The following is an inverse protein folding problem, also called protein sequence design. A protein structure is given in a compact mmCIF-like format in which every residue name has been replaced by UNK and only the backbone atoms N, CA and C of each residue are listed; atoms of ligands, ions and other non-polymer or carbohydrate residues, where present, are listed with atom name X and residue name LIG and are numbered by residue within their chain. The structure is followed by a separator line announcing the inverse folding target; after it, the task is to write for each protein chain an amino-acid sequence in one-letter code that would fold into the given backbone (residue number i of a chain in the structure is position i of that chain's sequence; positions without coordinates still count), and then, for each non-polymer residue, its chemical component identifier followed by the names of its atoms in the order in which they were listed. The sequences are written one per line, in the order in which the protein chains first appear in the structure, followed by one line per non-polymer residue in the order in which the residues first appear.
data_IF_206550547110
#
_entry.id   IF_206550547110
#
_cell.length_a   1.000
_cell.length_b   1.000
_cell.length_c   1.000
_cell.angle_alpha   90.00
_cell.angle_beta   90.00
_cell.angle_gamma   90.00
#
_symmetry.space_group_name_H-M   'P 1'
#
loop_
_entity.id
_entity.type
_entity.pdbx_description
1 polymer ?
#
# COMPACT_ATOMS: atom_id res chain seq x y z
N UNK A 1 17.92 -13.39 57.14
CA UNK A 1 18.20 -12.59 55.74
C UNK A 1 18.75 -13.94 54.71
N UNK A 2 18.57 -13.47 53.79
CA UNK A 2 18.80 -13.94 52.33
C UNK A 2 17.09 -14.86 51.80
N UNK A 3 16.49 -14.26 50.94
CA UNK A 3 15.58 -14.46 50.28
C UNK A 3 14.93 -13.02 49.60
N UNK A 4 15.91 -11.81 49.29
CA UNK A 4 15.45 -10.71 48.58
C UNK A 4 16.15 -10.24 47.94
N UNK A 5 17.30 -11.15 47.28
CA UNK A 5 18.08 -10.88 45.95
C UNK A 5 18.01 -11.43 44.33
N UNK A 6 17.14 -12.17 44.09
CA UNK A 6 16.75 -13.20 43.20
C UNK A 6 15.54 -13.17 42.33
N UNK A 7 14.55 -12.06 42.59
CA UNK A 7 13.35 -11.39 41.84
C UNK A 7 13.64 -10.58 40.82
N UNK A 8 14.79 -9.98 40.65
CA UNK A 8 14.96 -8.59 39.67
C UNK A 8 15.43 -9.09 38.08
N UNK A 9 15.76 -10.27 37.99
CA UNK A 9 16.31 -10.56 36.94
C UNK A 9 15.97 -11.37 35.87
N UNK A 10 14.49 -11.53 35.68
CA UNK A 10 13.70 -12.53 34.70
C UNK A 10 12.89 -11.27 34.30
N UNK A 11 12.75 -10.13 34.08
CA UNK A 11 12.31 -8.83 33.44
C UNK A 11 12.70 -8.55 32.16
N UNK A 12 14.06 -8.97 31.57
CA UNK A 12 14.98 -8.75 30.54
C UNK A 12 15.16 -9.14 28.97
N UNK A 13 14.35 -10.46 29.52
CA UNK A 13 14.22 -11.71 28.30
C UNK A 13 12.68 -11.19 27.30
N UNK A 14 11.92 -10.48 27.37
CA UNK A 14 10.83 -10.52 26.68
C UNK A 14 10.59 -9.37 25.56
N UNK A 15 11.37 -8.73 25.47
CA UNK A 15 11.26 -7.98 23.81
C UNK A 15 11.66 -8.44 22.87
N UNK A 16 11.21 -9.24 22.45
CA UNK A 16 10.88 -9.89 21.05
C UNK A 16 11.10 -8.24 20.08
N UNK A 17 12.17 -8.20 19.79
CA UNK A 17 12.37 -7.73 18.60
C UNK A 17 12.46 -7.88 17.49
N UNK A 18 11.06 -7.93 16.51
CA UNK A 18 11.15 -8.27 15.65
C UNK A 18 11.95 -7.68 14.65
N UNK A 19 13.24 -8.46 14.20
CA UNK A 19 14.00 -7.44 13.21
C UNK A 19 13.12 -7.57 11.73
N UNK A 20 12.24 -6.95 10.93
CA UNK A 20 11.81 -6.63 9.68
C UNK A 20 12.30 -6.91 8.99
N UNK A 21 12.91 -7.59 7.83
CA UNK A 21 13.80 -7.65 6.64
C UNK A 21 12.94 -6.40 5.97
N UNK A 22 12.00 -5.80 5.83
CA UNK A 22 11.67 -4.65 4.73
C UNK A 22 10.81 -3.81 5.90
N UNK A 23 11.47 -2.40 5.65
CA UNK A 23 11.10 -1.01 6.38
C UNK A 23 10.42 0.17 5.46
N UNK A 24 8.95 0.50 5.42
CA UNK A 24 9.12 1.27 4.67
C UNK A 24 9.19 2.82 5.85
N UNK A 25 10.33 3.57 4.30
CA UNK A 25 10.95 4.35 5.35
C UNK A 25 10.90 6.15 4.07
N UNK A 26 9.59 6.16 3.78
CA UNK A 26 8.87 7.28 2.77
C UNK A 26 8.99 6.94 0.88
N UNK A 27 8.98 7.76 0.67
CA UNK A 27 8.88 7.74 -0.55
C UNK A 27 9.94 8.56 -1.65
N UNK A 28 9.86 8.35 -2.74
CA UNK A 28 10.86 8.20 -4.01
C UNK A 28 9.78 9.33 -5.12
N UNK A 29 10.08 10.54 -6.03
CA UNK A 29 9.29 11.22 -6.97
C UNK A 29 9.77 10.12 -8.06
N UNK A 30 8.65 10.07 -8.51
CA UNK A 30 8.86 9.42 -10.86
C UNK A 30 8.35 10.39 -11.31
N UNK A 31 8.68 10.69 -12.29
CA UNK A 31 7.90 11.15 -13.78
C UNK A 31 7.89 9.77 -14.67
N UNK A 32 6.49 9.56 -14.50
CA UNK A 32 6.11 8.49 -15.73
C UNK A 32 6.05 9.23 -16.98
N UNK A 33 6.36 8.69 -18.15
CA UNK A 33 6.00 9.40 -19.35
C UNK A 33 5.29 7.49 -20.34
N UNK A 34 4.20 7.86 -20.79
CA UNK A 34 3.67 7.28 -21.76
C UNK A 34 4.27 6.68 -23.05
N UNK A 35 4.41 5.71 -23.25
CA UNK A 35 5.08 5.29 -24.38
C UNK A 35 3.99 5.86 -25.48
N UNK A 36 4.81 6.45 -26.80
CA UNK A 36 3.73 7.11 -27.88
C UNK A 36 3.50 6.11 -28.99
N UNK A 37 2.34 5.33 -28.32
CA UNK A 37 1.73 4.25 -29.60
C UNK A 37 1.04 5.33 -30.37
N UNK A 38 1.50 4.28 -32.05
CA UNK A 38 1.06 5.69 -33.59
C UNK A 38 -0.47 5.38 -33.05
N UNK A 39 -1.45 4.87 -32.58
CA UNK A 39 -3.02 5.11 -32.42
C UNK A 39 -3.12 6.65 -31.52
N UNK A 40 -2.55 7.15 -30.91
CA UNK A 40 -2.62 8.17 -29.82
C UNK A 40 -2.17 9.06 -30.52
N UNK A 41 -2.56 10.37 -30.84
CA UNK A 41 -1.79 11.72 -31.67
C UNK A 41 -1.77 12.53 -31.16
N UNK A 42 -1.86 12.22 -29.37
CA UNK A 42 -1.22 12.76 -28.31
C UNK A 42 0.27 13.49 -28.26
N UNK A 43 0.05 14.09 -27.18
CA UNK A 43 1.79 14.72 -26.79
C UNK A 43 1.76 13.83 -25.54
N UNK A 44 3.05 12.98 -25.49
CA UNK A 44 3.39 12.24 -24.37
C UNK A 44 3.41 12.66 -23.13
N UNK A 45 1.93 12.38 -22.44
CA UNK A 45 1.54 12.88 -21.06
C UNK A 45 2.26 12.36 -20.06
N UNK A 46 3.10 13.38 -19.55
CA UNK A 46 4.50 13.44 -18.26
C UNK A 46 3.06 13.03 -16.80
N UNK A 47 3.63 12.03 -16.28
CA UNK A 47 2.57 11.98 -15.16
C UNK A 47 3.24 11.75 -13.73
N UNK A 48 3.25 12.61 -13.04
CA UNK A 48 3.81 12.79 -11.40
C UNK A 48 3.51 11.50 -10.30
N UNK A 49 4.49 10.92 -9.79
CA UNK A 49 3.89 10.01 -8.99
C UNK A 49 4.86 10.11 -7.92
N UNK A 50 4.59 9.45 -6.56
CA UNK A 50 5.80 8.95 -5.29
C UNK A 50 5.61 7.70 -5.71
N UNK A 51 6.91 6.85 -5.51
CA UNK A 51 7.09 5.56 -5.43
C UNK A 51 7.53 5.13 -3.69
N UNK A 52 7.26 3.93 -3.65
CA UNK A 52 7.56 3.48 -2.14
C UNK A 52 9.01 3.85 -1.63
N UNK A 53 9.67 4.10 -1.06
CA UNK A 53 10.82 3.66 -0.52
C UNK A 53 10.89 2.65 0.19
N UNK A 54 11.77 1.87 0.41
CA UNK A 54 11.71 0.52 1.28
C UNK A 54 13.37 0.42 1.92
N UNK A 55 13.64 0.38 3.41
CA UNK A 55 14.92 -0.42 3.70
C UNK A 55 14.84 -1.44 4.02
N UNK A 56 15.47 -2.26 3.11
CA UNK A 56 16.08 -3.71 3.48
C UNK A 56 17.55 -3.89 4.50
N UNK A 57 16.97 -4.44 5.57
CA UNK A 57 18.14 -5.37 6.36
C UNK A 57 19.14 -5.69 5.66
N UNK A 58 20.28 -5.96 6.18
CA UNK A 58 21.51 -6.82 5.41
C UNK A 58 21.40 -7.79 5.81
N UNK A 59 20.57 -9.02 6.13
CA UNK A 59 20.63 -10.22 5.48
C UNK A 59 19.53 -10.23 4.31
N UNK A 60 18.60 -9.47 4.72
CA UNK A 60 17.69 -9.26 3.67
C UNK A 60 18.21 -9.08 1.92
N UNK A 61 18.93 -8.26 2.49
CA UNK A 61 19.97 -7.37 1.12
C UNK A 61 20.49 -8.85 0.36
N UNK A 62 21.74 -9.23 1.54
CA UNK A 62 22.17 -10.65 1.06
C UNK A 62 21.42 -12.04 0.22
N UNK A 63 20.35 -12.00 0.72
CA UNK A 63 19.19 -12.94 -0.02
C UNK A 63 18.70 -12.88 -1.00
N UNK A 64 18.70 -11.00 -1.30
CA UNK A 64 18.03 -10.45 -2.77
C UNK A 64 19.50 -10.54 -3.78
N UNK A 65 20.85 -10.38 -3.33
CA UNK A 65 21.39 -10.53 -3.91
C UNK A 65 21.84 -11.98 -4.33
N UNK A 66 22.23 -12.79 -3.62
CA UNK A 66 22.02 -14.65 -3.79
C UNK A 66 20.96 -14.95 -4.77
N UNK A 67 19.94 -14.29 -4.77
CA UNK A 67 18.80 -14.52 -5.65
C UNK A 67 19.02 -14.16 -6.84
N UNK A 68 19.15 -12.77 -7.13
CA UNK A 68 19.34 -12.27 -8.54
C UNK A 68 20.39 -12.70 -9.08
N UNK A 69 21.63 -12.73 -8.54
CA UNK A 69 23.01 -13.69 -8.88
C UNK A 69 22.16 -15.22 -9.74
N UNK A 70 21.65 -16.12 -9.23
CA UNK A 70 21.23 -17.07 -9.62
C UNK A 70 20.20 -17.01 -10.94
N UNK A 71 18.78 -16.09 -10.65
CA UNK A 71 18.49 -16.07 -11.73
C UNK A 71 18.90 -15.01 -13.14
N UNK A 72 20.12 -14.77 -13.02
CA UNK A 72 20.48 -13.96 -14.23
C UNK A 72 21.79 -15.02 -14.53
N UNK A 73 22.46 -16.13 -13.90
CA UNK A 73 23.34 -17.05 -14.08
C UNK A 73 22.58 -18.54 -14.41
N UNK A 74 21.45 -18.78 -14.43
CA UNK A 74 20.68 -19.69 -15.12
C UNK A 74 19.52 -19.08 -16.11
N UNK A 75 19.99 -19.63 -17.30
CA UNK A 75 19.10 -19.25 -18.43
C UNK A 75 17.63 -19.81 -18.02
N UNK A 76 16.51 -19.21 -17.72
CA UNK A 76 15.47 -19.93 -17.61
C UNK A 76 15.51 -21.39 -17.52
N UNK A 77 15.87 -21.84 -16.24
CA UNK A 77 15.22 -23.51 -16.58
C UNK A 77 13.75 -23.74 -16.54
N UNK A 78 13.55 -24.21 -17.49
CA UNK A 78 11.90 -24.69 -18.40
C UNK A 78 11.61 -25.40 -16.85
N UNK A 79 10.56 -24.79 -16.33
CA UNK A 79 9.97 -25.67 -15.16
C UNK A 79 8.79 -26.61 -16.14
N UNK A 80 9.45 -27.64 -16.45
CA UNK A 80 8.98 -28.61 -16.91
C UNK A 80 7.99 -29.68 -15.56
N UNK A 81 7.56 -28.75 -15.27
CA UNK A 81 6.48 -29.39 -13.86
C UNK A 81 5.40 -29.61 -14.95
N UNK A 82 4.65 -30.84 -14.82
CA UNK A 82 3.20 -31.58 -15.10
C UNK A 82 2.47 -30.15 -14.08
N UNK A 83 2.24 -29.42 -14.98
CA UNK A 83 1.23 -28.21 -14.52
C UNK A 83 -0.03 -28.44 -14.44
N UNK A 84 -0.40 -28.37 -13.80
CA UNK A 84 -2.18 -28.71 -13.66
C UNK A 84 -3.19 -26.90 -13.64
N UNK A 85 -2.48 -26.37 -13.64
CA UNK A 85 -2.86 -24.94 -14.19
C UNK A 85 -2.80 -24.72 -16.21
N UNK A 86 -3.73 -24.12 -16.50
CA UNK A 86 -3.70 -23.42 -17.92
C UNK A 86 -2.64 -22.75 -18.09
N UNK A 87 -2.18 -22.68 -19.71
CA UNK A 87 -0.84 -21.67 -19.74
C UNK A 87 -1.02 -20.42 -19.72
N UNK A 88 -2.06 -20.17 -19.65
CA UNK A 88 -2.45 -18.16 -19.26
C UNK A 88 -3.99 -18.29 -18.52
N UNK A 89 -3.85 -17.30 -17.63
CA UNK A 89 -5.02 -16.62 -17.38
C UNK A 89 -5.56 -15.43 -17.28
N UNK A 90 -6.56 -15.06 -17.33
CA UNK A 90 -6.88 -13.28 -17.61
C UNK A 90 -8.20 -13.43 -16.88
N UNK A 91 -7.67 -12.93 -15.36
CA UNK A 91 -8.82 -11.99 -14.80
C UNK A 91 -9.50 -10.26 -15.06
N UNK A 92 -9.23 -10.03 -15.81
CA UNK A 92 -9.38 -8.74 -15.70
C UNK A 92 -9.69 -7.84 -14.41
N UNK A 93 -10.49 -6.50 -14.83
CA UNK A 93 -10.32 -5.84 -13.60
C UNK A 93 -12.02 -5.80 -13.51
N UNK A 94 -12.85 -6.54 -14.07
CA UNK A 94 -14.38 -5.83 -13.76
C UNK A 94 -15.14 -4.51 -13.85
N UNK A 95 -14.65 -4.44 -14.85
CA UNK A 95 -15.14 -3.10 -15.01
C UNK A 95 -14.78 -1.65 -14.34
N UNK A 96 -13.93 -2.33 -12.91
CA UNK A 96 -12.75 -0.86 -12.21
C UNK A 96 -11.81 0.28 -13.50
N UNK A 97 -12.49 1.50 -13.06
CA UNK A 97 -11.59 1.80 -13.84
C UNK A 97 -10.19 1.99 -13.69
N UNK A 98 -8.76 2.13 -14.46
CA UNK A 98 -7.97 2.23 -14.05
C UNK A 98 -7.58 3.91 -13.15
N UNK A 99 -7.58 3.96 -12.00
CA UNK A 99 -7.18 4.47 -10.88
C UNK A 99 -5.96 5.59 -11.04
N UNK A 100 -6.08 6.67 -10.52
CA UNK A 100 -4.93 7.38 -10.42
C UNK A 100 -4.60 8.10 -8.72
N UNK A 101 -3.24 7.23 -8.27
CA UNK A 101 -2.51 7.75 -6.97
C UNK A 101 -2.50 9.34 -6.61
N UNK A 102 -2.26 9.61 -8.27
CA UNK A 102 -1.48 11.29 -8.18
C UNK A 102 -0.07 11.61 -7.48
N UNK A 103 0.22 12.72 -6.77
CA UNK A 103 1.64 12.36 -6.14
C UNK A 103 1.53 12.13 -4.69
N UNK A 104 1.23 11.66 -4.45
CA UNK A 104 1.19 10.67 -3.58
C UNK A 104 1.83 9.11 -2.97
N UNK A 105 2.46 8.68 -1.96
CA UNK A 105 2.70 7.19 -1.89
C UNK A 105 1.74 6.34 -1.60
N UNK A 106 0.47 6.43 -2.15
CA UNK A 106 -0.90 5.65 -1.95
C UNK A 106 -1.10 4.73 -2.69
N UNK A 107 -0.23 4.49 -3.57
CA UNK A 107 -0.55 3.22 -4.33
C UNK A 107 -1.20 2.13 -4.00
N UNK A 108 -0.35 1.46 -2.88
CA UNK A 108 -1.25 0.20 -1.74
C UNK A 108 -2.31 0.47 -1.47
N UNK A 109 -2.78 1.41 -1.21
CA UNK A 109 -4.30 1.88 -0.84
C UNK A 109 -5.08 1.43 -2.22
N UNK A 110 -4.95 2.10 -3.41
CA UNK A 110 -5.48 2.12 -4.20
C UNK A 110 -5.19 0.44 -5.25
N UNK A 111 -4.29 -0.14 -4.96
CA UNK A 111 -4.15 -1.09 -5.48
C UNK A 111 -5.31 -2.02 -5.02
N UNK A 112 -4.98 -2.24 -3.60
CA UNK A 112 -6.16 -2.89 -2.84
C UNK A 112 -7.62 -2.67 -2.51
N UNK A 113 -7.73 -1.30 -3.22
CA UNK A 113 -9.29 -1.18 -3.13
C UNK A 113 -9.96 -1.55 -4.54
N UNK A 114 -8.92 -1.12 -5.71
CA UNK A 114 -9.18 -1.48 -6.87
C UNK A 114 -9.56 -3.04 -6.87
N UNK A 115 -8.26 -3.41 -6.47
CA UNK A 115 -8.40 -5.13 -6.41
C UNK A 115 -10.10 -5.48 -5.75
N UNK A 116 -10.38 -4.84 -4.72
CA UNK A 116 -11.96 -5.16 -3.27
C UNK A 116 -12.79 -4.93 -4.85
N UNK A 117 -12.72 -3.94 -4.92
CA UNK A 117 -14.19 -3.38 -6.01
C UNK A 117 -14.19 -4.44 -7.46
N UNK A 118 -12.98 -5.02 -7.76
CA UNK A 118 -13.05 -5.75 -9.09
C UNK A 118 -13.44 -6.91 -8.47
N UNK A 119 -13.58 -7.46 -7.74
CA UNK A 119 -13.49 -8.87 -6.72
C UNK A 119 -15.44 -8.56 -6.57
N UNK A 120 -16.03 -7.63 -6.33
CA UNK A 120 -17.16 -7.18 -5.60
C UNK A 120 -17.77 -6.91 -7.09
N UNK A 121 -16.96 -6.43 -8.51
CA UNK A 121 -17.62 -5.89 -9.73
C UNK A 121 -18.46 -4.74 -9.26
N UNK A 122 -17.53 -3.66 -8.46
CA UNK A 122 -18.45 -2.57 -8.27
C UNK A 122 -17.73 -1.01 -9.31
N UNK A 123 -16.87 -1.44 -10.39
CA UNK A 123 -16.36 -0.10 -10.21
C UNK A 123 -15.66 0.48 -9.80
N UNK A 124 -15.68 1.93 -9.91
CA UNK A 124 -14.97 2.89 -8.55
C UNK A 124 -15.46 3.18 -7.47
N UNK A 125 -15.80 2.37 -6.33
CA UNK A 125 -16.62 2.57 -5.87
C UNK A 125 -16.49 2.64 -4.23
N UNK A 126 -15.14 2.05 -3.90
CA UNK A 126 -14.21 2.34 -2.77
C UNK A 126 -13.51 3.84 -2.53
N UNK A 127 -14.04 4.54 -1.46
CA UNK A 127 -13.26 6.17 -1.53
C UNK A 127 -11.85 5.57 -0.83
N UNK A 128 -11.05 5.89 -1.81
CA UNK A 128 -9.11 5.68 -1.42
C UNK A 128 -8.64 6.98 -0.62
N UNK A 129 -9.84 8.44 -0.29
CA UNK A 129 -9.02 9.72 0.80
C UNK A 129 -9.68 9.16 1.91
N UNK A 130 -11.28 8.52 2.38
CA UNK A 130 -11.46 7.77 3.03
C UNK A 130 -10.87 7.06 4.12
N UNK A 131 -10.10 6.26 3.24
CA UNK A 131 -9.28 4.94 3.64
C UNK A 131 -8.07 5.29 4.49
N UNK A 132 -7.41 6.62 3.59
CA UNK A 132 -6.20 6.84 4.12
C UNK A 132 -6.20 8.34 5.25
N UNK A 133 -7.74 8.97 5.54
CA UNK A 133 -7.74 9.95 6.23
C UNK A 133 -7.59 8.86 8.01
N UNK A 134 -8.66 7.70 7.64
CA UNK A 134 -9.02 6.71 8.72
C UNK A 134 -7.38 6.56 9.18
N UNK A 135 -6.26 6.02 7.93
CA UNK A 135 -4.95 5.47 8.39
C UNK A 135 -4.22 6.61 8.49
N UNK A 136 -4.58 7.63 8.59
CA UNK A 136 -3.68 9.05 9.23
C UNK A 136 -4.13 8.91 10.93
N UNK A 137 -5.51 8.79 10.73
CA UNK A 137 -5.98 8.79 12.64
C UNK A 137 -5.40 7.87 13.00
N UNK A 138 -5.77 6.45 12.70
CA UNK A 138 -4.66 5.01 13.10
C UNK A 138 -3.44 5.12 13.73
N UNK A 139 -2.52 6.00 12.47
CA UNK A 139 -1.31 6.33 12.36
C UNK A 139 -1.17 7.26 13.46
N UNK A 140 -2.01 8.26 14.30
CA UNK A 140 -1.05 9.21 15.03
C UNK A 140 -1.62 8.71 16.30
N UNK A 141 -2.56 7.36 16.70
CA UNK A 141 -2.93 6.78 17.55
C UNK A 141 -1.82 5.58 17.91
N UNK A 142 -0.92 5.21 17.18
CA UNK A 142 -0.22 4.02 17.40
C UNK A 142 -0.97 2.39 17.25
N UNK A 143 -1.32 3.03 16.13
CA UNK A 143 -1.88 1.60 15.15
C UNK A 143 -1.46 0.99 14.05
N UNK A 144 -1.13 1.71 13.13
CA UNK A 144 -0.87 1.32 11.61
C UNK A 144 0.23 2.00 10.87
N UNK A 145 0.48 1.97 9.98
CA UNK A 145 0.89 3.49 8.91
C UNK A 145 -0.07 4.22 8.37
N UNK A 146 -0.13 5.58 7.98
CA UNK A 146 -1.14 6.29 7.07
C UNK A 146 -1.42 5.78 6.01
N UNK A 147 -0.56 5.33 5.07
CA UNK A 147 -0.96 5.23 3.91
C UNK A 147 -0.40 6.57 2.73
N UNK A 148 -0.30 7.68 2.98
CA UNK A 148 -0.33 9.04 2.20
C UNK A 148 1.39 8.45 1.49
N UNK A 149 2.62 8.37 2.33
CA UNK A 149 3.47 7.68 2.01
C UNK A 149 4.48 6.78 1.85
N UNK A 150 3.31 5.71 1.67
CA UNK A 150 3.00 3.94 1.72
C UNK A 150 2.91 3.31 2.91
N UNK A 151 2.65 2.03 2.62
CA UNK A 151 2.37 0.99 4.03
C UNK A 151 2.14 -0.31 2.89
N UNK A 152 1.87 -1.25 3.73
CA UNK A 152 1.62 -2.59 3.38
C UNK A 152 0.69 -3.24 2.98
N UNK A 153 0.53 -3.97 1.84
CA UNK A 153 -0.92 -4.71 1.41
C UNK A 153 -1.12 -5.36 2.20
N UNK A 154 -0.92 -6.08 3.17
CA UNK A 154 -1.94 -6.58 4.82
C UNK A 154 -2.30 -6.18 5.56
N UNK A 155 -1.62 -4.21 5.58
CA UNK A 155 -1.84 -3.61 6.65
C UNK A 155 -3.47 -2.77 6.31
N UNK A 156 -3.74 -2.32 4.69
CA UNK A 156 -4.37 -1.73 4.25
C UNK A 156 -5.73 -3.06 4.16
N UNK A 157 -5.36 -4.02 3.70
CA UNK A 157 -6.61 -5.27 3.92
C UNK A 157 -6.87 -5.13 5.22
N UNK A 158 -6.41 -5.40 6.30
CA UNK A 158 -6.34 -5.15 7.98
C UNK A 158 -7.57 -4.55 8.16
N UNK A 159 -7.36 -3.28 7.66
CA UNK A 159 -8.12 -1.62 8.18
C UNK A 159 -9.48 -1.99 7.26
N UNK A 160 -9.46 -2.59 5.79
CA UNK A 160 -10.78 -2.82 5.35
C UNK A 160 -11.90 -3.81 6.09
N UNK A 161 -11.16 -5.22 6.27
CA UNK A 161 -11.47 -5.92 6.95
C UNK A 161 -12.26 -5.49 8.26
N UNK A 162 -11.34 -4.61 9.03
CA UNK A 162 -11.69 -4.17 10.61
C UNK A 162 -12.59 -3.40 10.66
N UNK A 163 -12.45 -2.16 9.38
CA UNK A 163 -13.02 -1.05 9.68
C UNK A 163 -14.07 -0.83 8.54
N UNK A 164 -14.36 -1.66 7.60
CA UNK A 164 -15.18 -1.26 6.16
C UNK A 164 -14.45 -0.29 5.12
N UNK A 165 -15.49 -0.38 5.00
CA UNK A 165 -15.45 0.72 3.54
C UNK A 165 -16.19 2.10 3.69
N UNK A 166 -15.89 3.51 3.10
CA UNK A 166 -17.13 4.39 2.75
C UNK A 166 -16.92 4.23 1.06
N UNK A 167 -17.99 4.76 0.67
CA UNK A 167 -17.79 4.61 -0.98
C UNK A 167 -17.69 6.09 -1.55
N UNK A 168 -17.89 6.25 -2.65
CA UNK A 168 -17.45 7.50 -3.02
C UNK A 168 -18.14 8.09 -3.10
N UNK A 169 -19.48 7.99 -3.35
CA UNK A 169 -20.95 8.75 -3.38
C UNK A 169 -20.81 9.43 -1.99
N UNK A 170 -21.04 8.57 -0.89
CA UNK A 170 -20.56 9.20 0.43
C UNK A 170 -19.54 10.22 0.98
N UNK A 171 -18.46 10.13 0.12
CA UNK A 171 -17.33 10.72 -0.05
C UNK A 171 -17.97 12.02 -0.08
N UNK A 172 -18.43 12.13 -1.57
CA UNK A 172 -18.75 13.47 -2.44
C UNK A 172 -20.11 14.40 -1.45
N UNK A 173 -20.75 13.67 -0.98
CA UNK A 173 -22.04 14.17 -0.40
C UNK A 173 -21.65 14.49 1.48
N UNK A 174 -20.51 13.69 1.64
CA UNK A 174 -20.29 14.23 3.35
C UNK A 174 -19.02 14.31 3.63
N UNK A 175 -17.64 14.30 3.24
CA UNK A 175 -16.82 14.13 2.98
C UNK A 175 -15.99 13.22 3.71
N UNK A 176 -14.34 13.22 3.97
CA UNK A 176 -13.90 12.63 4.88
C UNK A 176 -12.43 13.39 5.44
N UNK A 177 -12.72 13.37 6.70
CA UNK A 177 -11.65 14.36 7.30
C UNK A 177 -11.59 15.50 6.45
N UNK A 178 -13.02 16.42 6.38
CA UNK A 178 -13.39 17.28 5.50
C UNK A 178 -12.90 17.18 4.17
N UNK A 179 -12.53 15.99 3.26
CA UNK A 179 -12.52 16.33 2.02
C UNK A 179 -13.41 15.70 0.83
N UNK A 180 -14.21 16.05 0.03
CA UNK A 180 -14.95 15.20 -0.74
C UNK A 180 -14.43 15.06 -2.17
N UNK A 181 -13.20 14.75 -2.38
CA UNK A 181 -12.66 14.43 -3.24
C UNK A 181 -10.62 14.19 -3.14
N UNK A 182 -9.90 13.32 -3.77
CA UNK A 182 -9.12 12.70 -3.51
C UNK A 182 -7.79 14.28 -4.33
N UNK A 183 -6.94 14.50 -3.53
CA UNK A 183 -6.16 15.24 -3.71
C UNK A 183 -4.72 14.87 -5.46
N UNK A 184 -5.05 14.85 -6.29
CA UNK A 184 -4.01 14.34 -7.14
C UNK A 184 -3.16 15.06 -7.37
N UNK A 185 -2.63 16.04 -6.75
CA UNK A 185 -1.13 16.77 -6.84
C UNK A 185 -1.19 17.23 -5.19
N UNK A 186 0.23 17.24 -4.96
CA UNK A 186 1.20 17.85 -3.73
C UNK A 186 0.85 19.01 -3.02
N UNK A 187 0.13 19.32 -2.09
CA UNK A 187 0.23 20.56 -1.76
C UNK A 187 -1.35 21.19 -1.69
N UNK A 188 -2.48 20.35 -2.32
CA UNK A 188 -3.56 20.41 -2.12
C UNK A 188 -4.34 19.95 -0.85
N UNK A 189 -3.84 19.51 0.00
CA UNK A 189 -4.40 18.96 1.21
C UNK A 189 -3.36 18.91 2.57
N UNK A 190 -3.82 18.70 3.55
CA UNK A 190 -3.41 18.71 5.09
C UNK A 190 -3.67 17.21 4.95
N UNK A 191 -2.35 16.71 4.99
CA UNK A 191 -2.61 14.93 5.23
C UNK A 191 -2.62 14.63 6.99
N UNK A 192 -2.87 15.46 7.67
CA UNK A 192 -2.87 15.87 8.74
C UNK A 192 -4.21 16.03 9.42
N UNK A 193 -5.29 16.41 8.13
CA UNK A 193 -7.14 15.84 8.23
C UNK A 193 -7.13 14.47 8.30
N UNK A 194 -8.39 14.52 9.61
CA UNK A 194 -8.23 12.59 10.24
C UNK A 194 -9.66 12.53 10.14
N UNK A 195 -9.70 11.51 9.90
CA UNK A 195 -11.43 10.78 10.09
C UNK A 195 -11.25 9.89 11.33
N UNK A 196 -12.28 10.40 12.15
CA UNK A 196 -12.41 9.79 13.24
C UNK A 196 -12.85 8.14 13.28
N UNK A 197 -12.77 7.33 14.02
CA UNK A 197 -13.34 5.84 13.77
C UNK A 197 -15.03 6.18 13.91
N UNK A 198 -15.65 7.00 15.12
CA UNK A 198 -16.72 7.38 15.10
C UNK A 198 -17.31 8.32 13.78
N UNK A 199 -16.37 8.79 12.68
CA UNK A 199 -16.98 9.32 11.17
C UNK A 199 -17.08 8.47 10.40
N UNK A 200 -15.77 7.57 10.37
CA UNK A 200 -16.17 6.13 9.47
C UNK A 200 -17.44 5.60 9.15
N UNK A 201 -17.74 5.31 10.74
CA UNK A 201 -18.90 4.52 10.35
C UNK A 201 -20.07 4.87 9.85
#
# INVERSE_FOLDING_TARGET
MHIAKTLLATALFSAHVYAQDVEVVGTIDHVATAPKTSSLSGKAEKKHLQILKVKISPKGMKVLQNRAQNAFSHESQSLTAKNKFPKKVNLGMNKVPVLNQGQYGSCVTFANTAAVDAALNKGDYISQVCQLQLGSYLAKNGYALGGWQGSFGYLVLNQIETFGVINKEKQKTLGCGGMTQYPEEQGMVDTNSMMSLEEFQ
#
